data_IF_396487341657
#
_entry.id   IF_396487341657
#
_cell.length_a   1.000
_cell.length_b   1.000
_cell.length_c   1.000
_cell.angle_alpha   90.00
_cell.angle_beta   90.00
_cell.angle_gamma   90.00
#
_symmetry.space_group_name_H-M   'P 1'
#
loop_
_entity.id
_entity.type
_entity.pdbx_description
1 polymer ?
#
# COMPACT_ATOMS: atom_id res chain seq x y z
N UNK A 1 -50.01 -0.95 -45.02
CA UNK A 1 -50.16 -1.99 -44.57
C UNK A 1 -49.24 -2.89 -45.52
N UNK A 2 -48.38 -3.69 -45.07
CA UNK A 2 -47.86 -4.63 -44.00
C UNK A 2 -46.86 -3.83 -43.09
N UNK A 3 -46.74 -4.39 -41.94
CA UNK A 3 -45.33 -3.59 -40.80
C UNK A 3 -44.57 -5.17 -40.93
N UNK A 4 -43.59 -4.86 -41.32
CA UNK A 4 -42.30 -6.04 -40.92
C UNK A 4 -41.67 -5.55 -39.49
N UNK A 5 -41.78 -6.85 -38.41
CA UNK A 5 -41.83 -6.38 -37.29
C UNK A 5 -40.51 -7.90 -36.44
N UNK A 6 -39.24 -7.10 -36.34
CA UNK A 6 -37.67 -7.97 -35.75
C UNK A 6 -38.05 -7.43 -34.01
N UNK A 7 -38.96 -9.27 -33.22
CA UNK A 7 -38.19 -9.05 -31.61
C UNK A 7 -36.98 -9.10 -31.94
N UNK A 8 -36.67 -8.45 -30.88
CA UNK A 8 -35.60 -9.20 -30.08
C UNK A 8 -36.04 -8.70 -29.01
N UNK A 9 -35.50 -9.20 -27.61
CA UNK A 9 -35.99 -9.35 -26.38
C UNK A 9 -34.19 -9.27 -25.89
N UNK A 10 -34.05 -7.72 -24.63
CA UNK A 10 -33.11 -7.97 -23.95
C UNK A 10 -33.69 -7.75 -22.61
N UNK A 11 -33.04 -8.72 -21.50
CA UNK A 11 -33.42 -8.49 -20.20
C UNK A 11 -32.86 -7.75 -19.33
N UNK A 12 -34.06 -7.66 -18.38
CA UNK A 12 -33.77 -6.79 -16.99
C UNK A 12 -32.34 -6.97 -16.29
N UNK A 13 -31.51 -6.28 -15.91
CA UNK A 13 -31.67 -6.44 -14.27
C UNK A 13 -30.43 -5.42 -14.22
N UNK A 14 -31.02 -4.49 -13.69
CA UNK A 14 -30.17 -3.24 -12.62
C UNK A 14 -30.49 -3.26 -11.44
N UNK A 15 -29.57 -3.99 -10.90
CA UNK A 15 -29.89 -4.01 -9.39
C UNK A 15 -29.04 -2.90 -8.30
N UNK A 16 -29.20 -2.16 -8.08
CA UNK A 16 -28.91 -1.54 -6.72
C UNK A 16 -29.19 -1.72 -5.53
N UNK A 17 -27.68 -1.85 -5.13
CA UNK A 17 -28.10 -2.31 -3.71
C UNK A 17 -26.94 -1.35 -3.15
N UNK A 18 -28.05 -0.58 -2.62
CA UNK A 18 -27.68 0.64 -1.29
C UNK A 18 -28.24 -0.33 -0.36
N UNK A 19 -27.31 -0.05 0.53
CA UNK A 19 -27.17 -0.39 2.22
C UNK A 19 -26.32 0.23 3.06
N UNK A 20 -27.35 0.97 3.22
CA UNK A 20 -27.69 1.94 4.55
C UNK A 20 -26.45 1.31 6.05
N UNK A 21 -25.88 1.87 6.59
CA UNK A 21 -25.39 1.59 7.87
C UNK A 21 -24.99 2.97 8.30
N UNK A 22 -26.26 3.07 8.98
CA UNK A 22 -25.90 3.80 10.24
C UNK A 22 -25.55 2.94 11.47
N UNK A 23 -24.45 4.27 12.14
CA UNK A 23 -24.58 3.98 13.99
C UNK A 23 -24.56 5.40 14.31
N UNK A 24 -25.86 4.87 15.80
CA UNK A 24 -26.44 5.63 16.65
C UNK A 24 -25.31 6.10 17.91
N UNK A 25 -25.10 7.96 17.93
CA UNK A 25 -25.56 8.50 19.39
C UNK A 25 -24.36 7.93 20.71
N UNK A 26 -23.46 8.93 20.72
CA UNK A 26 -23.23 9.45 22.32
C UNK A 26 -22.35 10.53 22.82
N UNK A 27 -22.97 11.89 23.63
CA UNK A 27 -21.99 13.15 23.98
C UNK A 27 -20.75 12.42 25.17
N UNK A 28 -20.23 13.98 25.35
CA UNK A 28 -19.45 14.22 26.21
C UNK A 28 -18.06 14.92 26.10
N UNK A 29 -18.10 16.12 25.82
CA UNK A 29 -17.33 17.64 26.91
C UNK A 29 -16.12 16.26 27.41
N UNK A 30 -15.14 16.82 27.71
CA UNK A 30 -14.73 18.58 27.77
C UNK A 30 -13.29 18.85 27.99
N UNK A 31 -12.71 20.31 27.52
CA UNK A 31 -11.31 20.97 27.47
C UNK A 31 -10.30 20.32 28.87
N UNK A 32 -8.96 20.11 27.64
CA UNK A 32 -7.91 20.64 29.00
C UNK A 32 -6.52 21.18 27.92
N UNK A 33 -6.11 22.24 27.90
CA UNK A 33 -5.26 22.76 27.68
C UNK A 33 -3.86 22.33 27.62
N UNK A 34 -2.62 23.33 26.39
CA UNK A 34 -1.53 23.15 25.75
C UNK A 34 -0.26 23.21 27.31
N UNK A 35 0.39 22.31 27.23
CA UNK A 35 1.62 22.40 26.21
C UNK A 35 2.90 21.45 26.41
N UNK A 36 4.15 21.57 25.74
CA UNK A 36 4.66 20.61 24.75
C UNK A 36 5.56 19.65 25.95
N UNK A 37 5.46 18.67 25.62
CA UNK A 37 6.69 17.52 25.56
C UNK A 37 7.43 16.64 24.65
N UNK A 38 8.50 16.86 24.16
CA UNK A 38 9.44 15.77 23.26
C UNK A 38 9.22 15.11 23.03
N UNK A 39 9.05 14.25 22.24
CA UNK A 39 8.67 12.98 21.84
C UNK A 39 10.45 12.13 20.43
N UNK A 40 10.94 11.65 21.44
CA UNK A 40 11.52 10.27 21.13
C UNK A 40 11.05 9.09 20.99
N UNK A 41 11.58 7.93 19.84
CA UNK A 41 10.51 7.23 19.38
C UNK A 41 9.61 6.68 19.40
N UNK A 42 8.42 7.02 18.16
CA UNK A 42 7.35 6.01 18.37
C UNK A 42 7.77 4.61 18.22
N UNK A 43 7.01 3.93 19.64
CA UNK A 43 7.17 2.56 19.32
C UNK A 43 6.06 2.55 18.10
N UNK A 44 6.52 1.44 17.09
CA UNK A 44 6.24 0.50 16.32
C UNK A 44 4.80 -0.17 16.80
N UNK A 45 3.50 0.47 16.44
CA UNK A 45 2.34 -0.67 16.53
C UNK A 45 2.55 -1.64 15.78
N UNK A 46 2.24 -2.91 16.12
CA UNK A 46 2.02 -4.34 15.65
C UNK A 46 0.66 -4.16 15.20
N UNK A 47 1.04 -3.71 14.21
CA UNK A 47 -0.63 -4.05 12.81
C UNK A 47 -0.15 -5.45 12.90
N UNK A 48 -0.62 -6.46 13.14
CA UNK A 48 -1.69 -7.38 12.52
C UNK A 48 -1.67 -8.07 11.37
N UNK A 49 -1.61 -9.19 11.77
CA UNK A 49 -1.58 -10.64 10.55
C UNK A 49 -1.79 -10.17 9.01
N UNK A 50 -0.94 -9.34 8.29
CA UNK A 50 -1.22 -8.79 7.21
C UNK A 50 0.03 -8.28 6.71
N UNK A 51 -0.21 -7.76 5.20
CA UNK A 51 1.31 -7.42 4.08
C UNK A 51 2.37 -6.83 5.05
N UNK A 52 2.20 -5.84 6.28
CA UNK A 52 3.06 -5.41 6.87
C UNK A 52 4.07 -5.74 7.09
N UNK A 53 4.02 -7.10 7.74
CA UNK A 53 5.39 -7.76 8.44
C UNK A 53 6.59 -8.28 8.10
N UNK A 54 6.76 -7.71 6.32
CA UNK A 54 7.87 -7.89 5.71
C UNK A 54 8.47 -6.47 4.84
N UNK A 55 7.59 -5.50 5.67
CA UNK A 55 8.13 -3.79 5.10
C UNK A 55 9.38 -3.14 6.20
N UNK A 56 10.36 -2.91 4.86
CA UNK A 56 11.56 -1.98 5.39
C UNK A 56 11.61 -0.85 5.01
N UNK A 57 11.45 0.24 6.04
CA UNK A 57 11.42 1.95 5.12
C UNK A 57 12.60 2.02 5.04
N UNK A 58 12.90 2.54 3.49
CA UNK A 58 14.43 3.24 2.82
C UNK A 58 13.59 4.42 3.27
N UNK A 59 12.65 5.14 3.12
CA UNK A 59 12.32 6.99 3.52
C UNK A 59 11.01 6.82 3.70
N UNK A 60 10.65 8.12 4.07
CA UNK A 60 8.99 8.40 4.02
C UNK A 60 8.18 7.36 3.21
N UNK A 61 8.34 6.50 2.08
CA UNK A 61 7.54 6.92 1.01
C UNK A 61 8.17 5.63 0.31
N UNK A 62 9.64 5.32 0.75
CA UNK A 62 10.09 3.94 -0.24
C UNK A 62 10.36 2.76 0.65
N UNK A 63 10.18 1.77 0.32
CA UNK A 63 10.19 0.32 1.07
C UNK A 63 11.08 -0.36 0.15
N UNK A 64 10.99 -1.25 1.24
CA UNK A 64 11.64 -3.14 0.77
C UNK A 64 10.76 -3.89 0.99
N UNK A 65 10.06 -4.65 0.29
CA UNK A 65 9.18 -5.79 0.94
C UNK A 65 9.50 -6.74 0.29
N UNK A 66 9.40 -8.17 1.66
CA UNK A 66 9.09 -9.39 0.89
C UNK A 66 7.74 -9.71 0.81
N UNK A 67 7.45 -10.04 -0.42
CA UNK A 67 6.04 -10.76 -0.97
C UNK A 67 5.97 -12.22 -1.40
N UNK A 68 4.79 -12.93 -1.47
CA UNK A 68 4.76 -13.70 -2.06
C UNK A 68 3.78 -13.49 -3.23
N UNK A 69 4.21 -13.40 -4.17
CA UNK A 69 3.41 -14.02 -5.67
C UNK A 69 3.47 -14.87 -6.59
N UNK A 70 2.52 -15.35 -6.85
CA UNK A 70 2.14 -16.83 -7.30
C UNK A 70 3.11 -17.61 -7.32
N UNK A 71 2.77 -18.09 -5.94
CA UNK A 71 3.95 -19.44 -5.83
C UNK A 71 5.22 -18.48 -5.95
N UNK A 72 6.15 -17.38 -6.40
CA UNK A 72 7.05 -17.16 -5.71
C UNK A 72 7.54 -15.86 -4.89
N UNK A 73 8.70 -15.96 -4.55
CA UNK A 73 8.91 -15.38 -3.43
C UNK A 73 9.52 -13.82 -4.57
N UNK A 74 8.90 -12.55 -4.01
CA UNK A 74 9.71 -11.81 -5.01
C UNK A 74 9.93 -10.52 -3.37
N UNK A 75 10.98 -9.51 -4.07
CA UNK A 75 11.74 -8.49 -2.83
C UNK A 75 11.52 -7.32 -3.87
N UNK A 76 10.31 -6.39 -3.05
CA UNK A 76 9.94 -5.39 -4.16
C UNK A 76 10.89 -4.10 -3.51
N UNK A 77 11.33 -3.54 -4.26
CA UNK A 77 11.88 -1.88 -3.86
C UNK A 77 11.30 -1.04 -4.94
N UNK A 78 10.31 -0.31 -3.57
CA UNK A 78 9.28 0.74 -4.70
C UNK A 78 8.97 2.02 -4.03
N UNK A 79 8.40 2.99 -4.49
CA UNK A 79 8.44 4.32 -4.25
C UNK A 79 6.49 4.47 -3.68
N UNK A 80 6.08 4.54 -2.77
CA UNK A 80 4.49 4.56 -2.69
C UNK A 80 4.08 6.07 -2.36
N UNK A 81 2.56 6.38 -3.12
CA UNK A 81 1.85 7.45 -2.65
C UNK A 81 1.24 7.03 -1.41
N UNK A 82 0.71 8.49 -1.20
CA UNK A 82 -0.24 8.76 -0.64
C UNK A 82 -1.62 8.79 -1.10
N UNK A 83 -3.00 7.82 -1.36
CA UNK A 83 -4.14 8.71 -1.49
C UNK A 83 -4.65 9.70 -0.89
N UNK A 84 -6.43 9.97 -1.86
CA UNK A 84 -6.87 10.80 -0.86
C UNK A 84 -7.67 10.37 0.10
N UNK A 85 -7.83 8.92 0.50
CA UNK A 85 -7.74 8.68 2.01
C UNK A 85 -7.28 8.06 2.69
N UNK A 86 -5.72 8.72 2.57
CA UNK A 86 -4.27 8.98 3.22
C UNK A 86 -3.76 7.50 3.37
N UNK A 87 -4.47 6.55 2.91
CA UNK A 87 -3.66 5.12 2.73
C UNK A 87 -2.34 5.48 1.77
N UNK A 88 -1.46 4.33 2.24
CA UNK A 88 0.05 4.08 1.73
C UNK A 88 -0.81 3.48 0.16
N UNK A 89 0.11 3.19 -1.06
CA UNK A 89 -0.60 2.77 -2.52
C UNK A 89 0.49 2.61 -3.28
N UNK A 90 1.07 1.50 -3.62
CA UNK A 90 2.30 1.22 -4.23
C UNK A 90 2.33 2.12 -5.72
N UNK A 91 3.59 2.67 -6.05
CA UNK A 91 3.69 3.66 -6.84
C UNK A 91 4.02 2.80 -7.93
N UNK A 92 3.61 3.46 -9.48
CA UNK A 92 5.22 2.98 -10.88
C UNK A 92 6.51 2.75 -10.74
N UNK A 93 7.16 3.50 -9.69
CA UNK A 93 8.46 3.80 -9.32
C UNK A 93 8.54 2.37 -9.08
N UNK A 94 9.77 1.44 -9.06
CA UNK A 94 10.22 0.19 -8.21
C UNK A 94 10.38 -0.65 -8.83
N UNK A 95 10.91 -1.82 -8.70
CA UNK A 95 11.35 -2.84 -8.87
C UNK A 95 10.89 -4.03 -7.99
N UNK A 96 10.11 -5.23 -8.54
CA UNK A 96 10.55 -6.49 -8.11
C UNK A 96 11.63 -7.48 -8.53
N UNK A 97 12.72 -7.73 -7.60
CA UNK A 97 13.43 -8.54 -7.85
C UNK A 97 13.21 -10.11 -7.67
N UNK A 98 13.95 -10.95 -8.22
CA UNK A 98 13.61 -12.33 -7.57
C UNK A 98 14.61 -12.19 -6.77
N UNK A 99 14.19 -13.86 -6.25
CA UNK A 99 15.99 -14.20 -4.89
C UNK A 99 17.07 -14.02 -5.24
N UNK A 100 17.38 -14.62 -6.78
CA UNK A 100 18.80 -15.03 -7.13
C UNK A 100 18.80 -13.25 -7.37
N UNK A 101 18.31 -12.51 -7.98
CA UNK A 101 18.81 -11.14 -7.98
C UNK A 101 18.78 -10.64 -6.92
N UNK A 102 18.47 -10.80 -6.04
CA UNK A 102 18.17 -10.13 -4.33
C UNK A 102 19.73 -10.55 -4.15
N UNK A 103 20.13 -12.13 -4.26
CA UNK A 103 21.46 -11.90 -4.07
C UNK A 103 22.73 -11.91 -4.61
N UNK A 104 22.37 -11.56 -5.77
CA UNK A 104 23.58 -10.66 -6.51
C UNK A 104 23.77 -9.41 -5.81
N UNK A 105 22.34 -8.81 -5.80
CA UNK A 105 22.58 -7.49 -5.03
C UNK A 105 23.84 -7.17 -3.61
N UNK A 106 22.94 -8.67 -2.55
CA UNK A 106 24.17 -8.07 -1.95
C UNK A 106 25.47 -8.42 -1.83
N UNK A 107 25.77 -9.76 -3.15
CA UNK A 107 27.31 -10.08 -2.82
C UNK A 107 27.89 -8.56 -3.65
N UNK A 108 27.14 -7.51 -4.14
CA UNK A 108 27.93 -6.21 -4.79
C UNK A 108 27.76 -5.06 -4.06
N UNK A 109 27.16 -5.26 -2.56
CA UNK A 109 27.00 -4.32 -1.42
C UNK A 109 28.43 -3.65 -1.41
N UNK A 110 29.19 -4.70 -1.20
CA UNK A 110 31.02 -3.78 -0.98
C UNK A 110 30.82 -2.78 -2.51
N UNK A 111 31.10 -2.97 -3.14
CA UNK A 111 31.73 -3.01 -4.32
C UNK A 111 30.90 -1.34 -4.71
N UNK A 112 29.41 -1.91 -4.50
CA UNK A 112 28.97 -0.39 -4.70
C UNK A 112 29.08 0.55 -3.73
N UNK A 113 29.01 0.40 -2.14
CA UNK A 113 29.38 0.87 -1.38
C UNK A 113 30.60 2.12 -1.72
N UNK A 114 31.86 1.40 -2.26
CA UNK A 114 33.41 1.78 -2.00
C UNK A 114 32.80 3.08 -3.47
N UNK A 115 32.08 2.72 -4.61
CA UNK A 115 31.76 3.42 -5.53
C UNK A 115 30.83 4.66 -4.80
N UNK A 116 30.11 4.58 -4.05
CA UNK A 116 29.08 5.72 -3.58
C UNK A 116 30.48 6.56 -3.12
N UNK A 117 31.01 5.94 -2.03
CA UNK A 117 32.01 6.73 -1.27
C UNK A 117 32.83 8.11 -2.20
N UNK A 118 33.25 7.34 -3.44
CA UNK A 118 34.13 7.73 -4.33
C UNK A 118 33.17 8.73 -5.24
N UNK A 119 32.39 8.84 -5.54
CA UNK A 119 31.10 9.76 -6.16
C UNK A 119 30.51 11.08 -5.04
N UNK A 120 30.36 10.99 -3.60
CA UNK A 120 29.74 11.78 -2.93
C UNK A 120 30.91 12.93 -2.33
#
# INVERSE_FOLDING_TARGET
MPRYKSKETLSSSDSGSDEEYQPKKKKMKEKHVEEPKEKSPKKKKKMGDGPEDHMYPLSRQRFVSVREFRGKVLIDIREYYTDNSGELKPGKKGISLTVEQWEKLKDSVDEVSNSVRELS
#
